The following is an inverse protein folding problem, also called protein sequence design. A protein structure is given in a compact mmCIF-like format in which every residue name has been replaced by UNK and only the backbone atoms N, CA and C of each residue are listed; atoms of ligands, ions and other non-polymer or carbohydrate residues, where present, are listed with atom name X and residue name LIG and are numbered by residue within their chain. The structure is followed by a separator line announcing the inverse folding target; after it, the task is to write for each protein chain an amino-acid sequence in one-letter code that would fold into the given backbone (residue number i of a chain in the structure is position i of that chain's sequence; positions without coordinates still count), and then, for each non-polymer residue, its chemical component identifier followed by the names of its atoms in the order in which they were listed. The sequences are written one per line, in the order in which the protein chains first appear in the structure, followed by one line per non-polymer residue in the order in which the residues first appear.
data_IF_300987706487
#
_entry.id   IF_300987706487
#
_cell.length_a   1.000
_cell.length_b   1.000
_cell.length_c   1.000
_cell.angle_alpha   90.00
_cell.angle_beta   90.00
_cell.angle_gamma   90.00
#
_symmetry.space_group_name_H-M   'P 1'
#
loop_
_entity.id
_entity.type
_entity.pdbx_description
1 polymer ?
#
# COMPACT_ATOMS: atom_id res chain seq x y z
N UNK A 1 -18.53 1.50 -34.86
CA UNK A 1 -18.51 1.22 -33.14
C UNK A 1 -18.84 2.83 -32.41
N UNK A 2 -20.16 2.28 -31.97
CA UNK A 2 -19.74 3.99 -31.12
C UNK A 2 -19.18 4.16 -30.52
N UNK A 3 -18.78 6.28 -30.28
CA UNK A 3 -17.49 6.86 -29.88
C UNK A 3 -18.06 6.47 -27.69
N UNK A 4 -18.63 6.00 -27.85
CA UNK A 4 -19.24 5.74 -26.52
C UNK A 4 -18.91 4.17 -25.87
N UNK A 5 -18.75 3.91 -27.30
CA UNK A 5 -18.07 2.24 -26.41
C UNK A 5 -16.88 1.67 -26.54
N UNK A 6 -15.65 2.59 -27.53
CA UNK A 6 -14.31 2.99 -26.90
C UNK A 6 -14.02 3.50 -26.03
N UNK A 7 -14.55 4.77 -25.50
CA UNK A 7 -14.68 5.46 -24.58
C UNK A 7 -14.53 4.12 -22.99
N UNK A 8 -15.96 3.42 -23.62
CA UNK A 8 -16.04 2.94 -22.14
C UNK A 8 -15.20 1.58 -22.08
N UNK A 9 -14.87 1.14 -23.07
CA UNK A 9 -13.38 -0.30 -23.03
C UNK A 9 -12.32 0.84 -22.80
N UNK A 10 -11.94 1.48 -23.29
CA UNK A 10 -10.48 2.37 -22.53
C UNK A 10 -10.67 2.66 -21.37
N UNK A 11 -11.84 3.11 -20.54
CA UNK A 11 -11.84 3.41 -19.15
C UNK A 11 -11.80 2.08 -18.23
N UNK A 12 -12.52 0.92 -18.94
CA UNK A 12 -12.26 -0.49 -18.10
C UNK A 12 -10.84 -0.68 -18.25
N UNK A 13 -10.38 -0.72 -19.37
CA UNK A 13 -8.46 -0.90 -19.36
C UNK A 13 -7.56 -0.20 -18.95
N UNK A 14 -7.65 0.70 -18.77
CA UNK A 14 -7.24 1.73 -17.73
C UNK A 14 -7.27 1.82 -16.44
N UNK A 15 -8.60 1.22 -15.97
CA UNK A 15 -8.61 1.21 -14.42
C UNK A 15 -8.08 -0.56 -14.31
N UNK A 16 -8.15 -1.46 -15.09
CA UNK A 16 -7.41 -2.85 -14.80
C UNK A 16 -5.99 -3.03 -14.98
N UNK A 17 -5.32 -1.99 -16.46
CA UNK A 17 -3.96 -2.03 -15.86
C UNK A 17 -3.68 -0.65 -14.87
N UNK A 18 -4.07 -0.26 -14.20
CA UNK A 18 -3.84 0.37 -13.18
C UNK A 18 -3.86 -0.57 -12.16
N UNK A 19 -5.15 -1.64 -11.72
CA UNK A 19 -5.06 -2.85 -11.18
C UNK A 19 -3.79 -3.75 -10.83
N UNK A 20 -3.27 -4.07 -12.03
CA UNK A 20 -1.92 -4.77 -12.02
C UNK A 20 -0.85 -4.10 -12.09
N UNK A 21 -0.58 -2.42 -12.49
CA UNK A 21 0.25 -1.40 -12.33
C UNK A 21 0.76 -2.16 -11.12
N UNK A 22 2.87 -1.97 -11.22
CA UNK A 22 3.41 -1.99 -10.29
C UNK A 22 3.42 -1.30 -8.71
N UNK A 23 2.93 -0.49 -8.99
CA UNK A 23 2.74 0.66 -7.86
C UNK A 23 1.29 -0.23 -6.86
N UNK A 24 0.42 -0.36 -7.51
CA UNK A 24 -1.00 -0.88 -6.73
C UNK A 24 -0.93 -2.38 -6.86
N UNK A 25 -0.43 -3.12 -7.13
CA UNK A 25 -0.30 -4.71 -7.52
C UNK A 25 1.11 -4.80 -5.80
N UNK A 26 2.05 -3.83 -5.43
CA UNK A 26 2.85 -4.49 -4.32
C UNK A 26 2.01 -4.11 -3.09
N UNK A 27 1.35 -3.24 -3.36
CA UNK A 27 0.13 -2.25 -2.14
C UNK A 27 -0.83 -2.72 -1.52
N UNK A 28 -1.74 -3.66 -2.77
CA UNK A 28 -2.86 -4.39 -2.62
C UNK A 28 -2.72 -5.55 -2.41
N UNK A 29 -3.11 -6.12 -0.60
CA UNK A 29 -2.83 -7.40 -0.43
C UNK A 29 -3.86 -8.32 -1.08
N UNK A 30 -5.10 -8.05 -1.67
CA UNK A 30 -5.77 -9.21 -2.52
C UNK A 30 -5.40 -9.32 -3.14
N UNK A 31 -5.26 -8.83 -4.10
CA UNK A 31 -4.68 -9.04 -5.90
C UNK A 31 -3.24 -9.58 -5.58
N UNK A 32 -2.03 -8.77 -4.76
CA UNK A 32 -0.51 -9.66 -4.56
C UNK A 32 -0.91 -11.22 -4.22
N UNK A 33 -1.62 -11.29 -3.49
CA UNK A 33 -2.05 -12.52 -3.16
C UNK A 33 -2.77 -13.47 -3.63
N UNK A 34 -3.24 -13.28 -4.30
CA UNK A 34 -4.41 -14.30 -5.55
C UNK A 34 -3.73 -14.60 -6.77
N UNK A 35 -2.90 -13.18 -7.17
CA UNK A 35 -2.47 -13.72 -8.26
C UNK A 35 -1.07 -14.76 -8.27
N UNK A 36 0.04 -14.55 -7.08
CA UNK A 36 0.77 -15.30 -6.49
C UNK A 36 0.58 -16.82 -5.85
N UNK A 37 -1.09 -17.18 -6.00
CA UNK A 37 -1.24 -18.02 -5.27
C UNK A 37 -2.10 -19.06 -6.30
N UNK A 38 -1.89 -18.25 -7.99
CA UNK A 38 -2.46 -19.18 -8.96
C UNK A 38 -1.80 -18.76 -10.25
N UNK A 39 -0.40 -18.54 -10.37
CA UNK A 39 0.65 -18.40 -11.42
C UNK A 39 0.33 -17.27 -12.29
N UNK A 40 -0.08 -16.10 -11.68
CA UNK A 40 -0.51 -14.67 -12.12
C UNK A 40 -1.48 -14.69 -12.44
N UNK A 41 -2.70 -15.33 -12.40
CA UNK A 41 -3.87 -15.22 -12.84
C UNK A 41 -5.09 -14.74 -11.51
N UNK A 42 -5.79 -13.81 -12.22
CA UNK A 42 -6.98 -13.94 -11.29
C UNK A 42 -8.26 -14.25 -11.89
N UNK A 43 -9.12 -14.09 -11.84
CA UNK A 43 -10.74 -14.33 -11.75
C UNK A 43 -10.99 -12.95 -12.45
N UNK A 44 -11.83 -12.87 -13.56
CA UNK A 44 -11.72 -11.28 -14.42
C UNK A 44 -13.59 -10.98 -13.46
N UNK A 45 -14.29 -12.79 -13.32
CA UNK A 45 -15.08 -12.29 -12.19
C UNK A 45 -15.07 -11.42 -11.00
N UNK A 46 -13.78 -12.19 -10.33
CA UNK A 46 -13.56 -11.38 -9.24
C UNK A 46 -13.21 -9.64 -9.39
N UNK A 47 -12.73 -9.55 -10.53
CA UNK A 47 -12.58 -8.36 -11.04
C UNK A 47 -13.84 -7.18 -11.45
N UNK A 48 -14.52 -8.12 -12.02
CA UNK A 48 -15.85 -7.14 -11.78
C UNK A 48 -16.48 -6.76 -10.91
N UNK A 49 -16.10 -7.90 -9.95
CA UNK A 49 -16.92 -7.11 -8.55
C UNK A 49 -16.07 -6.11 -7.67
N UNK A 50 -14.87 -5.25 -8.30
CA UNK A 50 -14.44 -4.39 -7.54
C UNK A 50 -15.40 -3.05 -7.72
N UNK A 51 -15.26 -1.98 -6.96
CA UNK A 51 -16.01 -1.19 -6.43
C UNK A 51 -16.73 -0.34 -8.32
N UNK A 52 -14.85 0.33 -8.76
CA UNK A 52 -14.83 0.86 -10.04
C UNK A 52 -15.14 0.26 -11.06
N UNK A 53 -15.41 -1.30 -10.91
CA UNK A 53 -15.75 -2.07 -11.64
C UNK A 53 -17.31 -2.37 -12.36
N UNK A 54 -17.67 -2.84 -10.75
CA UNK A 54 -18.97 -3.44 -10.79
C UNK A 54 -20.35 -2.89 -11.81
N UNK A 55 -19.79 -1.23 -12.59
CA UNK A 55 -20.66 -0.16 -13.15
C UNK A 55 -20.89 -1.24 -14.64
N UNK A 56 -19.54 -2.18 -14.83
CA UNK A 56 -19.42 -2.68 -16.38
C UNK A 56 -20.26 -4.12 -15.75
N UNK A 57 -21.20 -3.88 -17.12
CA UNK A 57 -22.08 -5.02 -17.34
C UNK A 57 -22.26 -5.09 -18.73
N UNK A 58 -22.26 -6.17 -19.66
CA UNK A 58 -22.46 -7.68 -18.83
C UNK A 58 -20.75 -7.89 -19.05
N UNK A 59 -20.09 -8.90 -18.51
CA UNK A 59 -18.67 -9.46 -17.63
C UNK A 59 -17.83 -9.40 -19.41
N UNK A 60 -18.25 -9.91 -20.67
CA UNK A 60 -17.80 -10.29 -21.57
C UNK A 60 -17.43 -8.36 -22.60
N UNK A 61 -18.21 -7.35 -21.89
CA UNK A 61 -17.58 -5.91 -22.13
C UNK A 61 -16.24 -5.65 -21.56
N UNK A 62 -15.73 -6.52 -20.59
CA UNK A 62 -14.37 -6.51 -19.57
C UNK A 62 -13.63 -7.40 -20.23
N UNK A 63 -14.09 -8.70 -20.71
CA UNK A 63 -13.02 -9.43 -21.59
C UNK A 63 -12.57 -8.80 -22.34
N UNK A 64 -13.70 -8.23 -23.53
CA UNK A 64 -13.39 -7.42 -24.73
C UNK A 64 -12.48 -6.20 -24.58
N UNK A 65 -12.64 -5.56 -23.51
CA UNK A 65 -11.34 -4.35 -23.45
C UNK A 65 -10.05 -4.93 -23.06
N UNK A 66 -10.40 -6.35 -22.24
CA UNK A 66 -9.12 -6.66 -21.39
C UNK A 66 -8.13 -7.40 -22.76
N UNK A 67 -8.39 -7.89 -24.07
CA UNK A 67 -7.74 -8.36 -25.04
C UNK A 67 -6.94 -7.59 -26.11
N UNK A 68 -7.76 -5.70 -25.84
CA UNK A 68 -6.96 -4.87 -26.66
C UNK A 68 -5.94 -4.14 -25.02
N UNK A 69 -5.42 -4.71 -24.57
CA UNK A 69 -4.14 -4.58 -24.17
C UNK A 69 -2.93 -4.36 -24.47
N UNK A 70 -2.26 -3.57 -24.62
CA UNK A 70 -1.25 -3.53 -25.75
C UNK A 70 0.05 -4.58 -25.32
N UNK A 71 0.31 -4.24 -24.04
CA UNK A 71 1.50 -4.95 -23.28
C UNK A 71 1.41 -5.24 -22.08
N UNK A 72 0.75 -5.09 -21.36
CA UNK A 72 0.49 -5.00 -19.84
C UNK A 72 -0.20 -6.54 -19.53
N UNK A 73 -1.70 -6.62 -20.13
CA UNK A 73 -2.67 -7.60 -19.36
C UNK A 73 -2.84 -8.97 -20.62
N UNK A 74 -2.17 -10.23 -20.11
CA UNK A 74 -2.81 -11.25 -20.95
C UNK A 74 -4.42 -12.05 -20.46
N UNK A 75 -5.46 -12.47 -21.09
CA UNK A 75 -6.43 -12.46 -21.00
C UNK A 75 -6.13 -14.58 -21.27
N UNK A 76 -6.95 -15.33 -20.66
CA UNK A 76 -7.03 -16.63 -21.07
C UNK A 76 -8.17 -17.11 -22.26
N UNK A 77 -7.77 -17.96 -22.36
CA UNK A 77 -8.52 -18.18 -23.73
C UNK A 77 -10.15 -18.33 -23.74
N UNK A 78 -10.36 -19.04 -22.77
CA UNK A 78 -11.60 -19.14 -22.52
C UNK A 78 -12.49 -17.74 -21.59
N UNK A 79 -11.30 -16.64 -21.74
CA UNK A 79 -11.86 -15.25 -21.15
C UNK A 79 -12.49 -15.51 -19.88
N UNK A 80 -12.16 -16.29 -18.94
CA UNK A 80 -12.51 -16.08 -17.45
C UNK A 80 -11.43 -15.50 -16.54
N UNK A 81 -9.61 -15.37 -16.82
CA UNK A 81 -8.76 -15.24 -16.05
C UNK A 81 -8.17 -14.18 -17.14
N UNK A 82 -6.85 -13.01 -16.22
CA UNK A 82 -6.90 -12.44 -16.73
C UNK A 82 -5.02 -12.08 -15.75
N UNK A 83 -3.95 -12.03 -16.45
CA UNK A 83 -2.58 -12.42 -15.63
C UNK A 83 -2.02 -10.56 -16.39
N UNK A 84 -1.07 -10.31 -15.67
CA UNK A 84 -0.07 -9.75 -15.95
C UNK A 84 0.71 -10.79 -17.60
N UNK A 85 1.15 -10.38 -18.33
CA UNK A 85 2.25 -10.42 -19.43
C UNK A 85 3.69 -10.77 -19.10
N UNK A 86 4.01 -9.52 -18.51
CA UNK A 86 5.22 -9.33 -18.21
C UNK A 86 4.98 -9.98 -16.66
N UNK A 87 5.78 -10.92 -16.03
CA UNK A 87 5.49 -11.06 -14.13
C UNK A 87 6.33 -9.63 -13.71
N UNK A 88 5.59 -9.34 -12.54
CA UNK A 88 6.79 -8.27 -11.14
C UNK A 88 8.05 -8.96 -11.19
N UNK A 89 9.02 -8.17 -11.56
CA UNK A 89 10.61 -8.09 -10.79
C UNK A 89 10.93 -8.49 -9.15
N UNK A 90 11.27 -10.05 -8.81
CA UNK A 90 11.51 -10.49 -8.12
C UNK A 90 11.68 -9.56 -6.84
N UNK A 91 12.63 -8.54 -7.49
CA UNK A 91 13.44 -7.73 -6.34
C UNK A 91 12.41 -6.49 -5.96
N UNK A 92 11.08 -6.62 -5.25
CA UNK A 92 10.17 -5.83 -4.93
C UNK A 92 10.79 -4.38 -3.98
N UNK A 93 12.31 -5.00 -3.54
CA UNK A 93 12.85 -3.52 -3.10
C UNK A 93 13.11 -2.46 -4.11
N UNK A 94 13.57 -2.77 -5.24
CA UNK A 94 14.16 -2.08 -6.23
C UNK A 94 13.11 -1.44 -7.03
N UNK A 95 11.77 -2.06 -7.21
CA UNK A 95 10.71 -1.73 -7.76
C UNK A 95 10.41 -0.30 -7.00
N UNK A 96 10.06 -0.76 -5.44
CA UNK A 96 9.72 0.42 -4.53
C UNK A 96 10.71 1.68 -4.65
N UNK A 97 11.93 1.36 -4.53
CA UNK A 97 12.83 2.55 -4.96
C UNK A 97 12.60 3.33 -5.86
N UNK A 98 12.49 2.82 -7.31
CA UNK A 98 11.70 3.38 -8.40
C UNK A 98 10.90 3.98 -8.51
N UNK A 99 9.46 3.33 -7.78
CA UNK A 99 7.95 3.91 -7.72
C UNK A 99 8.72 5.67 -6.70
N UNK A 100 9.19 5.26 -6.04
CA UNK A 100 9.76 6.21 -5.18
C UNK A 100 10.42 7.49 -5.66
N UNK A 101 11.48 6.86 -6.37
CA UNK A 101 12.14 7.96 -7.55
C UNK A 101 11.06 8.82 -8.17
N UNK A 102 10.42 8.01 -8.78
CA UNK A 102 8.94 8.54 -9.95
C UNK A 102 7.92 9.44 -8.36
N UNK A 103 7.87 9.35 -7.14
CA UNK A 103 7.02 9.97 -6.43
C UNK A 103 7.20 10.99 -5.43
N UNK A 104 6.16 11.57 -5.19
CA UNK A 104 6.29 13.17 -4.25
C UNK A 104 5.63 12.79 -3.18
N UNK A 105 5.42 13.42 -1.91
CA UNK A 105 4.39 13.91 -0.98
C UNK A 105 4.01 15.58 -1.33
N UNK A 106 2.87 14.90 -0.96
CA UNK A 106 2.42 16.60 -0.30
C UNK A 106 1.62 16.66 0.45
N UNK A 107 1.57 18.01 1.79
CA UNK A 107 1.04 18.49 3.07
C UNK A 107 0.44 19.77 2.48
N UNK A 108 -0.27 19.90 3.60
CA UNK A 108 -1.26 21.66 3.05
C UNK A 108 -2.48 21.19 2.36
N UNK A 109 -2.87 20.34 1.64
CA UNK A 109 -4.42 20.58 0.71
C UNK A 109 -5.27 20.31 1.54
N UNK A 110 -6.37 21.02 0.84
CA UNK A 110 -7.73 21.19 1.79
C UNK A 110 -8.53 19.96 2.29
N UNK A 111 -8.45 20.03 3.38
CA UNK A 111 -9.05 18.63 3.76
C UNK A 111 -10.78 18.75 2.50
N UNK A 112 -11.12 18.96 2.11
CA UNK A 112 -12.48 18.96 1.80
C UNK A 112 -12.20 18.35 -0.15
N UNK A 113 -10.72 18.66 -0.44
CA UNK A 113 -10.35 18.21 -1.67
C UNK A 113 -10.44 17.07 -2.33
N UNK A 114 -11.18 16.56 -2.97
CA UNK A 114 -11.58 15.32 -3.72
C UNK A 114 -10.06 14.93 -4.48
N UNK A 115 -10.64 12.92 -4.55
CA UNK A 115 -9.58 12.56 -5.47
C UNK A 115 -9.67 12.92 -6.80
N UNK A 116 -10.87 13.41 -7.20
CA UNK A 116 -10.84 13.84 -8.86
C UNK A 116 -10.17 15.02 -9.16
N UNK A 117 -10.65 15.88 -8.50
CA UNK A 117 -9.64 17.17 -8.54
C UNK A 117 -8.38 17.25 -8.08
N UNK A 118 -7.55 16.62 -7.56
CA UNK A 118 -6.38 15.95 -7.09
C UNK A 118 -5.51 15.53 -8.41
N UNK A 119 -6.43 14.78 -9.30
CA UNK A 119 -5.69 13.62 -10.21
C UNK A 119 -5.92 14.98 -11.49
N UNK A 120 -7.08 15.66 -11.35
CA UNK A 120 -6.80 16.94 -12.64
C UNK A 120 -6.08 17.62 -12.50
N UNK A 121 -5.76 18.49 -10.85
CA UNK A 121 -4.56 19.40 -10.60
C UNK A 121 -3.11 18.44 -11.08
N UNK A 122 -2.75 17.52 -10.43
CA UNK A 122 -1.58 16.65 -10.90
C UNK A 122 -0.75 16.68 -12.16
N UNK A 123 -2.20 16.17 -12.67
CA UNK A 123 -2.03 15.91 -14.28
C UNK A 123 -2.11 17.24 -14.89
N UNK A 124 -2.42 18.13 -14.77
CA UNK A 124 -2.08 19.81 -15.35
C UNK A 124 -0.62 19.95 -15.45
N UNK A 125 0.48 19.67 -14.19
CA UNK A 125 1.49 19.72 -13.99
C UNK A 125 2.48 18.68 -15.06
N UNK A 126 2.11 17.18 -14.83
CA UNK A 126 2.84 16.16 -15.00
C UNK A 126 2.00 14.86 -15.33
N UNK A 127 2.43 14.13 -16.40
CA UNK A 127 1.53 12.51 -16.50
C UNK A 127 1.69 11.81 -15.37
N UNK A 128 0.54 11.84 -14.57
CA UNK A 128 0.38 11.24 -12.72
C UNK A 128 -0.20 9.82 -13.00
N UNK A 129 0.37 9.18 -13.01
CA UNK A 129 -0.01 7.64 -12.53
C UNK A 129 -1.17 7.20 -11.35
N UNK A 130 -0.56 7.27 -10.12
CA UNK A 130 -1.41 7.44 -8.97
C UNK A 130 -1.63 9.13 -8.27
N UNK A 131 -2.85 9.19 -7.04
CA UNK A 131 -2.60 9.80 -6.24
C UNK A 131 -3.47 9.24 -4.96
N UNK A 132 -2.62 8.64 -4.00
CA UNK A 132 -2.70 8.20 -2.37
C UNK A 132 -2.99 9.53 -1.63
N UNK A 133 -4.39 9.84 -1.62
CA UNK A 133 -4.61 10.40 -0.33
C UNK A 133 -4.72 9.87 0.97
N UNK A 134 -3.84 10.29 1.95
CA UNK A 134 -3.62 9.78 3.50
C UNK A 134 -5.05 10.42 3.84
N UNK A 135 -5.51 9.44 4.94
CA UNK A 135 -6.59 9.16 5.93
C UNK A 135 -6.51 8.64 7.41
N UNK A 136 -7.31 9.99 8.11
CA UNK A 136 -7.31 9.09 9.17
C UNK A 136 -7.75 7.89 9.74
N UNK A 137 -8.04 7.54 10.89
CA UNK A 137 -8.86 6.21 11.51
C UNK A 137 -10.55 6.54 11.31
N UNK A 138 -10.92 7.70 10.73
CA UNK A 138 -12.22 7.90 10.87
C UNK A 138 -12.40 8.13 9.33
N UNK A 139 -11.56 7.52 7.89
CA UNK A 139 -11.33 7.67 6.95
C UNK A 139 -11.65 9.07 6.34
N UNK A 140 -11.15 10.12 6.81
CA UNK A 140 -11.48 11.65 6.53
C UNK A 140 -9.90 11.98 5.98
N UNK A 141 -9.62 12.74 5.01
CA UNK A 141 -8.85 13.11 4.13
C UNK A 141 -8.29 13.61 4.87
N UNK A 142 -6.56 13.77 5.41
CA UNK A 142 -5.59 14.55 6.52
C UNK A 142 -5.12 15.97 5.36
N UNK A 143 -5.25 16.26 4.21
CA UNK A 143 -4.94 17.26 3.82
C UNK A 143 -3.48 16.62 3.32
N UNK A 144 -3.28 15.61 3.49
CA UNK A 144 -1.65 14.98 2.51
C UNK A 144 -2.07 13.68 2.07
N UNK A 145 -1.31 14.20 0.82
CA UNK A 145 -1.05 12.59 -0.16
C UNK A 145 0.33 12.81 -0.50
N UNK A 146 0.58 10.88 -1.34
CA UNK A 146 1.59 10.50 -2.56
C UNK A 146 1.11 10.78 -3.36
N UNK A 147 1.61 11.25 -4.43
CA UNK A 147 1.77 11.44 -5.94
C UNK A 147 2.88 10.72 -6.64
N UNK A 148 2.25 9.65 -7.60
CA UNK A 148 3.10 9.07 -8.61
C UNK A 148 3.26 9.70 -9.74
N UNK A 149 4.41 10.02 -10.22
CA UNK A 149 4.02 10.34 -11.77
C UNK A 149 4.81 9.14 -12.86
N UNK A 150 4.38 9.27 -14.11
CA UNK A 150 4.90 8.81 -15.15
C UNK A 150 6.48 8.38 -14.77
N UNK A 151 6.93 9.52 -15.10
CA UNK A 151 8.57 9.54 -15.33
C UNK A 151 9.22 10.16 -14.15
N UNK A 152 10.52 9.65 -13.81
CA UNK A 152 11.02 10.12 -12.34
C UNK A 152 11.67 11.62 -12.58
N UNK A 153 12.13 11.98 -13.94
CA UNK A 153 12.39 13.17 -14.21
C UNK A 153 11.27 14.26 -14.05
N UNK A 154 10.14 14.34 -14.31
CA UNK A 154 8.95 14.80 -13.48
C UNK A 154 8.71 15.35 -11.97
N UNK A 155 8.97 14.31 -11.35
CA UNK A 155 9.07 14.71 -9.77
C UNK A 155 10.32 15.58 -9.80
N UNK A 156 11.72 15.13 -10.17
CA UNK A 156 12.95 15.86 -10.08
C UNK A 156 13.00 17.14 -9.75
N UNK A 157 11.85 17.69 -11.53
CA UNK A 157 11.92 18.89 -11.96
C UNK A 157 11.14 19.51 -10.67
N UNK A 158 9.78 18.99 -10.89
CA UNK A 158 8.98 19.66 -9.46
C UNK A 158 9.47 19.95 -7.99
N UNK A 159 10.63 19.31 -7.90
CA UNK A 159 11.15 18.97 -6.66
C UNK A 159 12.16 20.37 -6.76
N UNK A 160 12.64 20.74 -7.81
CA UNK A 160 13.63 21.40 -8.43
C UNK A 160 12.86 22.55 -8.22
N UNK A 161 11.34 22.98 -8.81
CA UNK A 161 11.19 24.54 -9.18
C UNK A 161 10.40 24.49 -7.53
N UNK A 162 10.05 23.71 -6.74
CA UNK A 162 9.29 24.64 -5.51
C UNK A 162 9.97 24.75 -4.26
N UNK A 163 11.53 25.22 -4.76
CA UNK A 163 12.90 25.40 -3.95
C UNK A 163 12.77 27.10 -4.30
N UNK A 164 12.14 27.16 -5.76
CA UNK A 164 12.47 28.84 -5.89
C UNK A 164 10.84 28.96 -6.00
N UNK A 165 9.85 28.38 -6.22
CA UNK A 165 8.17 28.59 -6.66
C UNK A 165 7.35 27.58 -5.72
N UNK A 166 6.85 28.13 -4.67
CA UNK A 166 5.81 27.46 -3.95
C UNK A 166 4.56 26.69 -4.85
N UNK A 167 4.10 25.78 -4.91
CA UNK A 167 3.14 24.37 -5.36
C UNK A 167 2.49 25.48 -4.83
N UNK A 168 1.21 25.94 -5.36
CA UNK A 168 0.01 26.31 -4.99
C UNK A 168 -1.32 25.77 -5.79
N UNK A 169 -2.36 25.13 -4.79
CA UNK A 169 -3.33 24.34 -5.06
C UNK A 169 -4.85 25.71 -4.75
N UNK A 170 -5.61 25.44 -5.89
CA UNK A 170 -6.81 26.83 -6.27
C UNK A 170 -6.58 27.45 -6.90
N UNK A 171 -7.68 28.63 -6.89
CA UNK A 171 -7.58 29.81 -8.04
C UNK A 171 -7.59 31.03 -7.11
N UNK A 172 -6.90 32.69 -7.58
CA UNK A 172 -7.19 33.51 -6.54
C UNK A 172 -6.24 33.43 -5.69
N UNK A 173 -6.63 34.62 -4.64
CA UNK A 173 -6.70 34.68 -3.13
C UNK A 173 -6.61 33.50 -2.01
N UNK A 174 -7.62 32.49 -2.62
CA UNK A 174 -7.69 31.23 -2.00
C UNK A 174 -6.84 30.13 -2.50
N UNK A 175 -5.74 30.35 -2.98
CA UNK A 175 -5.19 29.74 -3.20
C UNK A 175 -4.48 29.05 -2.10
N UNK A 176 -3.98 27.96 -1.67
CA UNK A 176 -3.13 27.58 -0.88
C UNK A 176 -1.47 27.12 -1.03
N UNK A 177 -0.82 27.56 -0.39
CA UNK A 177 1.24 27.15 -0.62
C UNK A 177 0.97 25.54 -0.47
N UNK A 178 1.08 24.23 -0.70
CA UNK A 178 1.70 23.09 -0.60
C UNK A 178 3.05 23.34 0.02
N UNK A 179 3.00 22.42 0.55
CA UNK A 179 4.21 22.07 1.45
C UNK A 179 4.58 20.36 0.30
N UNK A 180 5.77 20.10 -0.46
CA UNK A 180 6.24 19.21 -1.08
C UNK A 180 7.80 19.08 -0.66
N UNK A 181 7.84 17.51 -0.80
CA UNK A 181 8.77 17.05 -0.39
C UNK A 181 9.08 15.87 -1.12
N UNK A 182 10.43 14.89 -1.37
CA UNK A 182 10.77 13.47 -1.99
C UNK A 182 9.95 12.59 -1.25
N UNK A 183 9.72 11.80 -1.95
CA UNK A 183 8.76 10.01 -1.13
C UNK A 183 10.03 9.69 -0.55
N UNK A 184 11.34 9.78 -0.79
CA UNK A 184 12.18 9.23 -0.15
C UNK A 184 12.07 10.05 1.29
N UNK A 185 12.69 11.00 1.34
CA UNK A 185 12.78 12.29 2.59
C UNK A 185 11.70 11.71 3.18
N UNK A 186 10.36 12.17 2.95
CA UNK A 186 8.85 11.70 3.59
C UNK A 186 9.49 10.29 4.38
N UNK A 187 9.63 8.61 3.87
CA UNK A 187 9.96 7.86 4.25
C UNK A 187 11.00 7.56 5.73
N UNK A 188 12.34 8.86 5.48
CA UNK A 188 13.68 8.62 6.18
C UNK A 188 12.67 9.57 7.22
N UNK A 189 12.13 10.77 7.02
CA UNK A 189 11.67 11.23 8.36
C UNK A 189 10.48 10.59 9.10
N UNK A 190 9.54 9.60 8.38
CA UNK A 190 8.99 8.71 9.40
C UNK A 190 9.79 7.78 10.41
N UNK A 191 10.96 7.25 9.42
CA UNK A 191 11.68 6.37 9.95
C UNK A 191 11.74 6.65 11.17
N UNK A 192 12.74 8.16 11.60
CA UNK A 192 13.53 8.84 12.24
C UNK A 192 12.41 8.96 13.61
N UNK A 193 10.91 9.31 12.99
CA UNK A 193 9.99 10.01 14.35
C UNK A 193 9.53 8.31 15.19
N UNK A 194 9.47 7.36 14.12
CA UNK A 194 9.32 5.97 14.74
C UNK A 194 10.50 5.32 15.59
N UNK A 195 11.44 5.39 15.14
CA UNK A 195 12.74 5.25 16.09
C UNK A 195 12.93 6.12 17.24
N UNK A 196 13.08 7.55 17.36
CA UNK A 196 12.48 8.29 18.58
C UNK A 196 11.13 7.57 19.43
N UNK A 197 10.42 7.51 18.96
CA UNK A 197 9.55 7.20 19.70
C UNK A 197 9.77 5.73 20.66
N UNK A 198 9.71 4.84 19.85
CA UNK A 198 10.65 3.48 20.36
C UNK A 198 11.54 3.44 21.79
N UNK A 199 12.98 3.83 21.12
CA UNK A 199 13.80 4.65 22.01
C UNK A 199 13.52 5.37 23.39
N UNK A 200 12.63 6.42 23.49
CA UNK A 200 11.80 7.06 24.42
C UNK A 200 11.11 6.01 25.51
N UNK A 201 10.80 5.10 24.70
CA UNK A 201 9.69 4.10 25.65
C UNK A 201 10.61 3.08 26.03
N UNK A 202 11.99 2.86 25.69
CA UNK A 202 12.65 1.90 26.39
C UNK A 202 13.35 3.02 27.53
N UNK A 203 13.47 4.20 27.47
CA UNK A 203 14.09 4.82 28.60
C UNK A 203 13.66 5.00 29.57
N UNK A 204 11.97 5.06 29.52
CA UNK A 204 10.75 5.17 30.68
C UNK A 204 10.72 4.04 31.35
N UNK A 205 11.04 2.66 30.42
CA UNK A 205 11.03 1.64 31.55
C UNK A 205 12.27 1.37 32.11
N UNK A 206 13.41 1.73 31.88
CA UNK A 206 14.88 1.94 32.91
C UNK A 206 14.69 2.97 33.75
N UNK A 207 13.58 3.93 33.75
CA UNK A 207 13.77 4.91 34.40
C UNK A 207 12.75 4.98 35.70
N UNK A 208 11.50 3.45 35.87
CA UNK A 208 10.66 3.29 36.27
C UNK A 208 11.38 2.05 36.93
N UNK A 209 12.42 0.91 36.51
CA UNK A 209 13.03 0.02 37.44
C UNK A 209 14.11 0.73 38.39
N UNK A 210 14.80 1.70 38.38
CA UNK A 210 16.01 2.45 39.31
C UNK A 210 15.42 3.17 39.97
N UNK A 211 13.38 3.15 40.24
CA UNK A 211 13.00 4.21 41.67
C UNK A 211 12.29 2.85 42.22
N UNK A 212 12.17 1.45 42.54
CA UNK A 212 11.43 0.53 43.41
C UNK A 212 12.64 0.05 43.76
N UNK A 213 14.17 0.14 43.71
CA UNK A 213 15.24 -0.51 44.47
C UNK A 213 15.46 0.62 45.59
N UNK A 214 14.80 1.47 46.14
CA UNK A 214 15.76 2.68 47.29
C UNK A 214 14.54 2.47 48.05
N UNK A 215 13.85 1.43 48.17
CA UNK A 215 12.98 1.95 49.70
C UNK A 215 13.08 0.40 50.51
N UNK A 216 13.93 0.27 51.00
CA UNK A 216 13.79 -0.95 52.21
C UNK A 216 14.52 -1.71 52.74
N UNK A 217 15.61 -0.12 53.56
CA UNK A 217 16.55 -1.31 54.53
C UNK A 217 15.42 -0.79 55.91
N UNK A 218 15.18 -1.83 56.47
CA UNK A 218 15.45 -2.01 57.93
C UNK A 218 14.33 -3.53 58.08
N UNK A 219 15.18 -4.23 59.39
CA UNK A 219 14.36 -5.59 59.74
C UNK A 219 14.71 -6.87 59.71
N UNK A 220 15.12 -7.72 59.53
CA UNK A 220 15.74 -8.80 59.94
C UNK A 220 14.69 -9.85 60.71
N UNK A 221 14.80 -11.32 60.18
CA UNK A 221 15.13 -12.40 60.98
C UNK A 221 13.93 -13.13 61.49
N UNK A 222 13.36 -14.35 61.18
CA UNK A 222 14.03 -15.70 61.20
C UNK A 222 13.09 -16.79 60.65
N UNK A 223 13.72 -17.99 60.58
CA UNK A 223 12.80 -19.49 60.81
C UNK A 223 12.58 -19.96 59.44
N UNK A 224 13.38 -20.86 58.82
CA UNK A 224 13.31 -22.14 58.65
C UNK A 224 12.54 -23.36 58.14
N UNK A 225 11.95 -24.01 57.15
CA UNK A 225 11.91 -25.44 57.16
C UNK A 225 10.40 -26.19 55.98
N UNK A 226 10.67 -27.23 55.44
CA UNK A 226 9.98 -28.25 55.48
C UNK A 226 9.21 -28.17 54.05
N UNK A 227 9.34 -28.57 53.17
CA UNK A 227 9.10 -29.70 52.35
C UNK A 227 7.81 -30.52 52.00
N UNK A 228 7.62 -30.92 50.32
CA UNK A 228 6.51 -31.86 50.01
C UNK A 228 5.69 -31.61 48.84
N UNK A 229 5.40 -32.09 47.86
CA UNK A 229 4.11 -33.02 47.54
C UNK A 229 4.05 -32.40 45.72
N UNK A 230 4.57 -32.98 44.65
CA UNK A 230 4.00 -33.32 43.53
C UNK A 230 2.75 -33.01 43.26
N UNK A 231 1.83 -32.99 41.78
CA UNK A 231 1.00 -33.09 41.38
C UNK A 231 1.41 -32.97 39.73
N UNK A 232 2.33 -33.72 38.96
CA UNK A 232 1.92 -34.73 37.55
C UNK A 232 1.17 -34.16 37.01
N UNK A 233 0.89 -33.61 35.73
CA UNK A 233 0.67 -34.41 34.05
C UNK A 233 0.53 -33.62 32.77
N UNK A 234 1.68 -33.80 32.44
CA UNK A 234 1.78 -34.26 30.84
C UNK A 234 1.30 -34.82 30.71
N UNK A 235 1.47 -35.53 29.00
CA UNK A 235 1.46 -34.82 27.86
C UNK A 235 0.48 -35.05 26.92
N UNK A 236 0.17 -34.13 25.81
CA UNK A 236 0.30 -35.28 24.20
C UNK A 236 -0.68 -36.13 23.71
N UNK A 237 -1.36 -35.62 22.29
CA UNK A 237 -1.43 -36.19 21.23
C UNK A 237 -1.56 -35.39 19.65
N UNK A 238 -0.86 -35.17 18.96
CA UNK A 238 -0.36 -35.64 17.63
C UNK A 238 -0.76 -35.89 16.57
N UNK A 239 -0.40 -35.60 15.60
CA UNK A 239 -0.57 -35.47 14.16
C UNK A 239 -0.51 -36.48 13.40
N UNK A 240 -1.69 -37.09 12.71
CA UNK A 240 -1.79 -38.24 11.51
C UNK A 240 -1.58 -37.48 9.96
N UNK A 241 -0.23 -38.23 9.90
CA UNK A 241 0.16 -37.95 7.99
C UNK A 241 -0.67 -39.27 7.49
N UNK A 242 -0.75 -39.54 6.50
CA UNK A 242 -1.40 -41.16 5.50
C UNK A 242 -0.74 -40.19 4.21
N UNK A 243 0.50 -41.48 4.37
CA UNK A 243 1.15 -41.49 2.64
C UNK A 243 0.52 -42.79 1.74
N UNK A 244 -0.06 -42.73 0.72
CA UNK A 244 -0.75 -43.34 -0.29
C UNK A 244 0.63 -44.06 -1.08
N UNK A 245 0.99 -45.41 -0.88
CA UNK A 245 1.78 -45.80 -1.76
C UNK A 245 1.28 -46.74 -3.22
N UNK A 246 1.91 -46.40 -4.09
CA UNK A 246 1.77 -47.32 -5.69
C UNK A 246 1.74 -48.35 -5.45
N UNK A 247 0.76 -49.00 -6.73
CA UNK A 247 1.18 -50.12 -7.97
C UNK A 247 0.07 -51.53 -7.20
N UNK A 248 -0.63 -51.61 -7.82
CA UNK A 248 -0.45 -52.54 -9.38
C UNK A 248 -1.90 -52.60 -10.62
#
# INVERSE_FOLDING_TARGET
MSTTDEQTQQSILQQVEFYFSESNLLNDRFLFTTQNANDGWVPIQTISQFERMKKYRPIEVIVEALRKSPELLEVSENGEMVRRKIALPKNYNEIQLNINKRSIFVEKLPETATLDDLLKFFRSIAPTNQVRMKKNREKKFTGSCIVEFKDAKDAEKILADITENKLKYGEGDAAVELDVISKTSYDESKAQKFGERRGNKGNKNKKRGRKEDSKDEESKESAEAKDTKERDASPVRKAEEVDVKERD
#
